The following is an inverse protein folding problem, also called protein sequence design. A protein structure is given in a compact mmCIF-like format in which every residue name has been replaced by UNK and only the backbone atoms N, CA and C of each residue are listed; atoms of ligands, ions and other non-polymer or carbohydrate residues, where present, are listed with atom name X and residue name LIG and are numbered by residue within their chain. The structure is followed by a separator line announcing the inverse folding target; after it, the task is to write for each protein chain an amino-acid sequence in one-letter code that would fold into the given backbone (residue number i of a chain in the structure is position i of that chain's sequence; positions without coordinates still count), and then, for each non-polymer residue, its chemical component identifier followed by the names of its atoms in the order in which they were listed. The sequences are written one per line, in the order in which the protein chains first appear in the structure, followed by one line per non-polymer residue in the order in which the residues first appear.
data_IF_048266750952
#
_entry.id   IF_048266750952
#
_cell.length_a   1.000
_cell.length_b   1.000
_cell.length_c   1.000
_cell.angle_alpha   90.00
_cell.angle_beta   90.00
_cell.angle_gamma   90.00
#
_symmetry.space_group_name_H-M   'P 1'
#
loop_
_entity.id
_entity.type
_entity.pdbx_description
1 polymer ?
#
# COMPACT_ATOMS: atom_id res chain seq x y z
N UNK A 1 15.22 41.63 31.80
CA UNK A 1 15.24 40.10 31.54
C UNK A 1 14.49 39.80 30.62
N UNK A 2 14.79 39.04 29.76
CA UNK A 2 14.22 38.30 28.88
C UNK A 2 13.43 36.96 29.34
N UNK A 3 11.87 37.05 28.56
CA UNK A 3 11.09 36.03 29.08
C UNK A 3 11.06 35.67 27.46
N UNK A 4 11.62 33.79 27.46
CA UNK A 4 11.45 32.90 26.28
C UNK A 4 10.42 32.29 26.32
N UNK A 5 9.30 32.65 25.12
CA UNK A 5 7.81 31.75 25.28
C UNK A 5 8.26 31.06 24.05
N UNK A 6 8.21 29.64 25.10
CA UNK A 6 8.14 28.01 24.74
C UNK A 6 7.13 28.36 23.42
N UNK A 7 7.71 27.46 22.45
CA UNK A 7 7.73 27.60 21.04
C UNK A 7 6.57 25.95 21.33
N UNK A 8 5.25 25.86 21.42
CA UNK A 8 4.53 25.09 21.06
C UNK A 8 3.73 24.54 19.90
N UNK A 9 4.50 23.80 18.49
CA UNK A 9 4.06 24.09 17.30
C UNK A 9 3.08 22.57 17.46
N UNK A 10 1.89 22.75 17.59
CA UNK A 10 0.79 21.99 17.14
C UNK A 10 0.95 21.56 15.58
N UNK A 11 1.61 20.26 14.87
CA UNK A 11 1.23 20.04 13.72
C UNK A 11 0.50 19.43 13.29
N UNK A 12 -0.84 19.52 13.54
CA UNK A 12 -1.83 19.04 12.59
C UNK A 12 -1.58 18.60 10.90
N UNK A 13 -0.69 17.61 11.19
CA UNK A 13 -0.62 16.66 9.65
C UNK A 13 -2.27 16.25 9.76
N UNK A 14 -2.95 16.37 9.07
CA UNK A 14 -4.16 15.82 8.74
C UNK A 14 -2.88 14.53 7.00
N UNK A 15 -2.71 13.50 7.82
CA UNK A 15 -2.99 11.92 7.42
C UNK A 15 -4.00 11.45 7.45
N UNK A 16 -4.41 11.54 6.35
CA UNK A 16 -5.58 11.00 5.67
C UNK A 16 -5.22 9.47 5.37
N UNK A 17 -4.46 9.07 6.25
CA UNK A 17 -4.33 7.59 5.54
C UNK A 17 -5.79 6.76 5.58
N UNK A 18 -5.84 6.56 4.06
CA UNK A 18 -6.94 5.39 4.06
C UNK A 18 -6.60 4.30 4.63
N UNK A 19 -7.53 3.54 5.51
CA UNK A 19 -7.46 2.56 6.20
C UNK A 19 -6.46 0.97 5.92
N UNK A 20 -5.32 0.84 6.53
CA UNK A 20 -5.34 -0.47 6.70
C UNK A 20 -6.02 -0.71 8.05
N UNK A 21 -6.60 -1.67 8.49
CA UNK A 21 -6.97 -1.97 9.56
C UNK A 21 -6.14 -2.85 10.43
N UNK A 22 -5.08 -2.06 10.96
CA UNK A 22 -4.09 -2.37 12.06
C UNK A 22 -5.48 -2.42 13.34
N UNK A 23 -5.37 -3.76 13.80
CA UNK A 23 -6.14 -3.96 15.44
C UNK A 23 -4.96 -3.06 16.29
N UNK A 24 -5.31 -1.82 16.80
CA UNK A 24 -4.61 -1.33 17.61
C UNK A 24 -4.68 -2.31 19.14
N UNK A 25 -4.10 -2.04 19.60
CA UNK A 25 -3.80 -2.97 21.44
C UNK A 25 -4.89 -2.94 21.58
N UNK A 26 -5.86 -3.38 22.31
CA UNK A 26 -6.81 -2.44 23.35
C UNK A 26 -6.28 -2.02 24.19
N UNK A 27 -6.90 -0.52 23.74
CA UNK A 27 -6.86 0.47 24.81
C UNK A 27 -6.99 0.36 26.50
N UNK A 28 -5.78 0.34 26.98
CA UNK A 28 -5.93 -0.25 28.28
C UNK A 28 -6.91 0.72 29.42
N UNK A 29 -7.33 0.32 30.05
CA UNK A 29 -8.87 1.37 30.86
C UNK A 29 -7.78 2.64 31.23
N UNK A 30 -6.67 2.57 31.40
CA UNK A 30 -6.39 3.79 31.67
C UNK A 30 -5.36 4.94 30.90
N UNK A 31 -5.71 4.53 29.75
CA UNK A 31 -5.22 5.81 28.26
C UNK A 31 -6.70 6.20 28.16
N UNK A 32 -7.86 5.23 28.09
CA UNK A 32 -8.71 5.71 27.76
C UNK A 32 -9.46 6.48 28.61
N UNK A 33 -9.60 6.83 30.44
CA UNK A 33 -9.85 7.46 31.07
C UNK A 33 -8.76 8.23 31.43
N UNK A 34 -7.60 8.65 31.00
CA UNK A 34 -6.34 9.77 30.60
C UNK A 34 -7.56 10.49 29.15
N UNK A 35 -7.92 9.83 28.54
CA UNK A 35 -7.95 10.30 27.16
C UNK A 35 -9.43 11.61 27.63
N UNK A 36 -10.69 10.63 28.06
CA UNK A 36 -11.46 11.19 28.83
C UNK A 36 -11.44 11.87 29.81
N UNK A 37 -10.49 12.41 30.69
CA UNK A 37 -9.79 13.65 31.67
C UNK A 37 -9.36 14.02 30.55
N UNK A 38 -8.65 14.28 29.66
CA UNK A 38 -7.91 14.89 28.85
C UNK A 38 -9.28 16.19 27.96
N UNK A 39 -10.17 14.83 27.29
CA UNK A 39 -10.95 15.52 26.40
C UNK A 39 -12.43 16.44 27.42
N UNK A 40 -12.26 15.90 28.86
CA UNK A 40 -13.47 17.08 29.71
C UNK A 40 -12.44 18.08 30.40
N UNK A 41 -10.90 18.28 30.30
CA UNK A 41 -10.40 19.73 30.45
C UNK A 41 -10.11 20.19 29.40
N UNK A 42 -10.02 19.69 28.40
CA UNK A 42 -9.73 20.79 26.77
C UNK A 42 -11.38 21.08 26.51
N UNK A 43 -12.90 20.63 27.22
CA UNK A 43 -14.01 21.15 26.76
C UNK A 43 -14.63 22.43 28.20
N UNK A 44 -14.11 21.53 29.11
CA UNK A 44 -14.18 22.78 30.22
C UNK A 44 -13.37 23.99 30.13
N UNK A 45 -12.15 24.05 29.36
CA UNK A 45 -11.49 25.22 29.44
C UNK A 45 -11.42 26.00 27.97
N UNK A 46 -12.02 25.32 27.27
CA UNK A 46 -12.05 26.17 25.89
C UNK A 46 -13.86 26.60 25.87
N UNK A 47 -14.91 26.13 27.24
CA UNK A 47 -16.14 26.44 26.70
C UNK A 47 -15.84 27.97 28.07
N UNK A 48 -14.73 28.17 28.30
CA UNK A 48 -14.45 29.22 29.45
C UNK A 48 -13.85 30.36 28.80
N UNK A 49 -13.46 30.13 27.16
CA UNK A 49 -12.51 31.00 26.77
C UNK A 49 -13.36 31.75 25.08
N UNK A 50 -14.35 30.75 24.98
CA UNK A 50 -14.65 31.10 23.48
C UNK A 50 -16.25 31.44 24.02
N UNK A 51 -16.54 32.43 24.25
CA UNK A 51 -17.97 33.22 24.06
C UNK A 51 -17.91 33.86 22.86
N UNK A 52 -18.11 33.48 21.68
CA UNK A 52 -18.40 33.46 20.18
C UNK A 52 -18.57 35.57 20.44
N UNK A 53 -18.41 36.01 20.64
CA UNK A 53 -19.20 37.18 21.05
C UNK A 53 -17.58 38.46 21.21
N UNK A 54 -16.98 37.78 22.05
CA UNK A 54 -15.63 38.56 22.27
C UNK A 54 -14.32 38.34 21.00
N UNK A 55 -14.85 37.71 20.57
CA UNK A 55 -13.58 37.59 19.47
C UNK A 55 -13.88 37.93 18.07
N UNK A 56 -14.99 38.89 18.06
CA UNK A 56 -15.77 39.82 17.02
C UNK A 56 -15.20 41.19 17.15
N UNK A 57 -14.87 42.05 18.58
CA UNK A 57 -15.40 43.39 18.92
C UNK A 57 -13.96 43.88 19.43
N UNK A 58 -12.58 43.10 19.91
CA UNK A 58 -11.65 44.22 19.81
C UNK A 58 -11.16 44.51 18.16
N UNK A 59 -11.06 46.08 18.15
CA UNK A 59 -10.39 47.05 16.89
C UNK A 59 -8.83 46.16 16.88
N UNK A 60 -8.78 45.92 15.42
CA UNK A 60 -8.14 45.11 14.84
C UNK A 60 -7.23 43.51 15.06
N UNK A 61 -7.78 43.05 15.76
CA UNK A 61 -7.41 41.83 15.16
C UNK A 61 -8.47 40.68 14.47
N UNK A 62 -7.56 39.60 13.72
CA UNK A 62 -7.98 39.42 12.53
C UNK A 62 -8.46 38.34 12.71
N UNK A 63 -9.75 37.63 12.70
CA UNK A 63 -10.56 36.33 13.02
C UNK A 63 -9.80 34.93 12.74
N UNK A 64 -10.10 33.80 13.42
CA UNK A 64 -9.12 32.77 13.69
C UNK A 64 -9.88 31.91 12.22
N UNK A 65 -11.20 31.74 12.36
CA UNK A 65 -11.68 30.94 11.48
C UNK A 65 -12.01 31.13 10.33
N UNK A 66 -12.02 32.86 9.65
CA UNK A 66 -11.48 33.34 8.43
C UNK A 66 -10.03 32.59 8.11
N UNK A 67 -8.69 32.88 9.02
CA UNK A 67 -7.45 32.50 8.76
C UNK A 67 -7.52 31.08 8.32
N UNK A 68 -8.59 30.16 8.83
CA UNK A 68 -8.56 28.74 8.65
C UNK A 68 -8.97 28.22 7.38
N UNK A 69 -10.52 29.16 6.76
CA UNK A 69 -11.16 28.97 5.91
C UNK A 69 -9.86 29.10 4.45
N UNK A 70 -9.36 30.84 4.74
CA UNK A 70 -7.92 31.05 3.63
C UNK A 70 -6.90 30.02 3.67
N UNK A 71 -6.76 29.29 4.64
CA UNK A 71 -5.59 28.57 4.61
C UNK A 71 -6.31 26.75 3.47
N UNK A 72 -7.09 26.66 4.11
CA UNK A 72 -7.82 25.64 3.07
C UNK A 72 -7.93 26.11 1.63
N UNK A 73 -8.18 27.11 1.18
CA UNK A 73 -7.95 27.40 -0.79
C UNK A 73 -6.54 27.75 -1.09
N UNK A 74 -6.02 27.91 -0.20
CA UNK A 74 -5.35 28.88 -0.53
C UNK A 74 -3.69 28.47 0.83
N UNK A 75 -2.82 27.30 0.55
CA UNK A 75 -1.82 27.34 1.62
C UNK A 75 -1.23 28.30 2.04
N UNK A 76 -0.94 28.64 3.16
CA UNK A 76 -0.32 30.01 3.77
C UNK A 76 -1.32 31.10 3.78
N UNK A 77 -2.49 31.23 3.27
CA UNK A 77 -3.16 32.82 2.78
C UNK A 77 -4.14 32.91 4.11
N UNK A 78 -4.00 32.14 5.05
CA UNK A 78 -4.47 32.59 6.65
C UNK A 78 -3.65 33.24 7.38
N UNK A 79 -1.93 32.91 7.10
CA UNK A 79 -1.30 33.41 7.52
C UNK A 79 -0.41 34.94 7.04
N UNK A 80 -0.91 35.27 5.65
CA UNK A 80 -0.73 36.44 5.51
C UNK A 80 -2.01 37.61 5.68
N UNK A 81 -3.33 36.56 6.20
CA UNK A 81 -4.32 37.41 6.70
C UNK A 81 -4.22 37.72 8.13
N UNK A 82 -3.46 37.25 8.84
CA UNK A 82 -2.87 37.38 10.40
C UNK A 82 -1.68 38.47 10.05
N UNK A 83 -1.45 38.84 8.74
CA UNK A 83 -0.38 40.18 8.81
C UNK A 83 0.95 39.43 9.36
N UNK A 84 1.19 38.33 8.97
CA UNK A 84 2.48 37.47 9.57
C UNK A 84 2.79 36.89 8.06
N UNK A 85 3.42 37.80 7.46
CA UNK A 85 4.01 37.33 5.67
C UNK A 85 4.68 36.66 5.49
N UNK A 86 6.20 36.57 6.56
CA UNK A 86 7.53 35.56 6.61
C UNK A 86 6.91 34.31 6.91
N UNK A 87 5.75 34.57 7.67
CA UNK A 87 5.50 33.20 8.12
C UNK A 87 4.99 32.16 7.27
N UNK A 88 3.89 33.48 6.66
CA UNK A 88 2.95 32.59 5.62
C UNK A 88 4.16 32.49 4.50
N UNK A 89 4.77 33.17 3.75
CA UNK A 89 5.75 32.88 3.64
C UNK A 89 6.31 31.51 2.85
N UNK A 90 6.90 31.00 4.31
CA UNK A 90 7.79 29.62 5.16
C UNK A 90 7.00 28.54 5.02
N UNK A 91 5.80 28.63 4.85
CA UNK A 91 4.48 27.55 5.44
C UNK A 91 3.88 27.30 3.59
N UNK A 92 4.04 28.40 2.93
CA UNK A 92 3.97 28.02 1.80
C UNK A 92 5.27 27.56 1.21
N UNK A 93 6.22 28.04 0.91
CA UNK A 93 7.42 26.95 0.17
C UNK A 93 7.84 25.85 0.85
N UNK A 94 7.60 25.59 2.21
CA UNK A 94 7.49 23.93 2.65
C UNK A 94 6.39 23.01 2.20
N UNK A 95 5.14 24.13 1.94
CA UNK A 95 3.80 22.97 1.97
C UNK A 95 3.66 22.95 0.13
N UNK A 96 4.43 23.71 -1.01
CA UNK A 96 4.92 23.43 -2.29
C UNK A 96 5.96 22.45 -2.74
N UNK A 97 6.86 22.53 -1.34
CA UNK A 97 8.04 21.23 -1.47
C UNK A 97 7.50 20.12 -1.27
N UNK A 98 6.47 20.09 -0.39
CA UNK A 98 5.90 18.41 -0.23
C UNK A 98 4.73 17.80 -0.86
N UNK A 99 4.63 19.16 -1.85
CA UNK A 99 3.23 18.57 -2.97
C UNK A 99 4.25 18.12 -4.03
N UNK A 100 5.44 19.00 -4.08
CA UNK A 100 6.46 18.57 -5.28
C UNK A 100 6.82 17.56 -5.21
N UNK A 101 7.66 16.84 -3.97
CA UNK A 101 8.03 15.61 -3.60
C UNK A 101 7.36 14.60 -3.89
N UNK A 102 5.70 14.78 -3.00
CA UNK A 102 5.13 13.75 -3.26
C UNK A 102 4.68 13.71 -5.02
N UNK A 103 4.28 14.37 -5.48
CA UNK A 103 4.06 14.20 -6.87
C UNK A 103 5.26 13.83 -7.66
N UNK A 104 6.12 13.86 -7.36
CA UNK A 104 7.82 13.19 -8.06
C UNK A 104 7.73 11.98 -7.42
N UNK A 105 7.33 11.07 -6.28
CA UNK A 105 7.68 9.97 -6.04
C UNK A 105 5.93 9.31 -6.16
N UNK A 106 5.17 9.51 -6.94
CA UNK A 106 4.06 9.08 -7.33
C UNK A 106 4.17 8.64 -8.61
N UNK A 107 4.71 9.81 -9.40
CA UNK A 107 4.91 9.86 -10.84
C UNK A 107 6.28 8.68 -11.14
N UNK A 108 7.21 8.45 -9.49
CA UNK A 108 8.00 7.29 -9.81
C UNK A 108 7.34 6.02 -9.37
N UNK A 109 6.53 6.41 -8.89
CA UNK A 109 5.65 4.53 -8.18
C UNK A 109 5.30 4.08 -9.48
N UNK A 110 4.75 5.05 -10.02
CA UNK A 110 3.57 4.55 -11.41
C UNK A 110 4.65 3.77 -12.19
N UNK A 111 5.61 4.62 -12.67
CA UNK A 111 7.01 4.04 -13.44
C UNK A 111 7.21 2.55 -13.24
N UNK A 112 7.46 2.50 -11.56
CA UNK A 112 8.18 1.28 -11.50
C UNK A 112 6.88 -0.03 -11.36
N UNK A 113 5.63 0.59 -11.47
CA UNK A 113 4.75 -0.72 -11.32
C UNK A 113 4.73 -0.45 -13.06
N UNK A 114 4.56 -0.03 -13.77
CA UNK A 114 4.45 -0.01 -15.25
C UNK A 114 5.86 -1.13 -15.87
N UNK A 115 7.19 -0.47 -15.33
CA UNK A 115 8.45 -1.25 -15.24
C UNK A 115 7.78 -3.23 -15.21
N UNK A 116 7.54 -2.93 -13.82
CA UNK A 116 7.53 -4.20 -13.19
C UNK A 116 6.30 -5.37 -13.99
N UNK A 117 4.94 -4.38 -14.78
CA UNK A 117 4.30 -5.22 -15.10
C UNK A 117 4.79 -5.71 -16.48
N UNK A 118 5.34 -5.08 -17.22
CA UNK A 118 5.82 -5.30 -18.66
C UNK A 118 6.66 -6.64 -18.26
N UNK A 119 8.05 -6.30 -17.64
CA UNK A 119 8.42 -7.69 -17.44
C UNK A 119 8.15 -9.09 -16.89
N UNK A 120 7.08 -8.43 -15.78
CA UNK A 120 6.13 -9.82 -15.55
C UNK A 120 5.27 -10.10 -17.04
N UNK A 121 4.87 -9.24 -18.09
CA UNK A 121 4.32 -9.38 -19.10
C UNK A 121 5.15 -10.33 -20.04
N UNK A 122 6.28 -10.08 -19.91
CA UNK A 122 7.46 -10.40 -21.23
C UNK A 122 8.14 -11.60 -20.71
N UNK A 123 8.12 -11.85 -19.25
CA UNK A 123 9.04 -13.05 -18.78
C UNK A 123 8.20 -14.16 -18.28
N UNK A 124 6.80 -13.65 -17.90
CA UNK A 124 6.31 -14.69 -16.35
C UNK A 124 5.05 -15.59 -18.08
N UNK A 125 4.80 -16.49 -17.30
CA UNK A 125 3.54 -17.37 -18.32
C UNK A 125 2.68 -18.38 -17.53
N UNK A 126 1.58 -17.84 -17.49
CA UNK A 126 0.29 -18.95 -17.30
C UNK A 126 0.17 -20.01 -17.47
N UNK A 127 0.78 -20.33 -18.76
CA UNK A 127 0.92 -21.54 -19.10
C UNK A 127 1.79 -22.53 -18.93
N UNK A 128 2.73 -21.62 -18.32
CA UNK A 128 4.31 -22.50 -17.64
C UNK A 128 3.32 -22.51 -16.11
N UNK A 129 3.19 -21.70 -15.77
CA UNK A 129 2.32 -21.95 -14.15
C UNK A 129 1.55 -23.53 -14.30
N UNK A 130 0.65 -23.06 -15.12
CA UNK A 130 -0.19 -24.47 -14.90
C UNK A 130 0.38 -25.06 -15.05
N UNK A 131 0.94 -25.30 -15.91
CA UNK A 131 2.09 -26.64 -16.04
C UNK A 131 3.11 -27.01 -15.12
N UNK A 132 3.23 -26.32 -14.40
CA UNK A 132 4.24 -26.14 -13.24
C UNK A 132 3.50 -26.80 -11.96
N UNK A 133 1.73 -26.35 -11.72
CA UNK A 133 1.18 -26.92 -10.44
C UNK A 133 0.47 -28.46 -11.47
N UNK A 134 0.06 -28.81 -12.23
CA UNK A 134 0.11 -30.27 -12.75
C UNK A 134 1.32 -30.96 -12.61
N UNK A 135 2.73 -30.52 -13.20
CA UNK A 135 4.02 -31.41 -12.61
C UNK A 135 3.86 -31.38 -10.87
N UNK A 136 3.44 -30.71 -10.11
CA UNK A 136 3.68 -30.50 -8.70
C UNK A 136 2.26 -31.68 -8.04
N UNK A 137 1.43 -31.88 -8.73
CA UNK A 137 0.34 -32.37 -8.22
C UNK A 137 0.19 -33.83 -8.72
N UNK A 138 0.77 -34.08 -10.30
CA UNK A 138 1.34 -35.48 -10.28
C UNK A 138 1.96 -36.58 -9.76
N UNK A 139 2.87 -35.80 -8.58
CA UNK A 139 3.59 -36.89 -7.96
C UNK A 139 2.88 -36.83 -6.20
N UNK A 140 1.78 -36.02 -6.26
CA UNK A 140 0.83 -36.13 -5.00
C UNK A 140 0.47 -37.63 -5.04
N UNK A 141 0.44 -38.65 -3.80
CA UNK A 141 0.01 -39.94 -4.31
C UNK A 141 -1.50 -40.14 -3.68
N UNK A 142 -2.48 -41.03 -4.32
CA UNK A 142 -4.08 -41.04 -4.68
C UNK A 142 -4.11 -39.82 -4.76
N UNK A 143 -3.60 -38.89 -6.03
CA UNK A 143 -4.83 -37.80 -6.36
C UNK A 143 -4.90 -38.40 -7.69
N UNK A 144 -5.98 -38.43 -8.15
CA UNK A 144 -6.68 -39.12 -9.22
C UNK A 144 -6.85 -37.75 -10.75
N UNK A 145 -5.68 -37.20 -11.35
CA UNK A 145 -5.55 -35.94 -12.05
C UNK A 145 -6.23 -36.82 -13.48
N UNK A 146 -7.07 -35.52 -14.74
CA UNK A 146 -6.47 -35.47 -15.59
C UNK A 146 -5.36 -35.96 -17.05
N UNK A 147 -4.98 -36.63 -17.41
CA UNK A 147 -3.82 -36.76 -18.26
C UNK A 147 -4.31 -35.56 -19.42
N UNK A 148 -2.89 -34.81 -19.47
CA UNK A 148 -3.03 -33.75 -20.37
C UNK A 148 -1.75 -34.29 -21.22
N UNK A 149 -1.91 -33.48 -22.32
CA UNK A 149 -0.42 -33.96 -23.39
C UNK A 149 0.65 -32.72 -23.25
N UNK A 150 1.93 -32.77 -23.09
CA UNK A 150 3.19 -32.27 -22.88
C UNK A 150 3.83 -32.67 -23.75
N UNK A 151 4.29 -31.21 -23.76
CA UNK A 151 5.53 -30.92 -24.64
C UNK A 151 6.97 -31.12 -23.79
N UNK A 152 7.62 -32.10 -23.87
CA UNK A 152 8.84 -32.35 -23.04
C UNK A 152 9.97 -32.68 -24.14
N UNK A 153 10.26 -31.36 -24.85
CA UNK A 153 11.02 -30.67 -25.65
C UNK A 153 12.38 -30.08 -24.27
N UNK A 154 12.13 -30.17 -23.52
CA UNK A 154 12.69 -29.68 -22.34
C UNK A 154 11.93 -30.38 -21.37
N UNK A 155 13.36 -31.30 -20.92
CA UNK A 155 12.32 -32.39 -19.52
C UNK A 155 12.72 -31.39 -18.48
N UNK A 156 13.13 -30.23 -18.21
CA UNK A 156 13.08 -29.90 -16.97
C UNK A 156 12.03 -29.00 -16.73
N UNK A 157 11.26 -29.01 -17.53
CA UNK A 157 10.24 -28.39 -17.93
C UNK A 157 8.81 -28.27 -18.69
N UNK A 158 8.61 -29.78 -18.42
CA UNK A 158 7.34 -30.11 -19.48
C UNK A 158 6.27 -28.89 -19.65
N UNK A 159 5.88 -28.30 -21.25
CA UNK A 159 4.44 -27.54 -20.82
C UNK A 159 3.27 -28.22 -21.41
N UNK A 160 2.39 -27.93 -20.62
CA UNK A 160 0.88 -28.29 -20.96
C UNK A 160 0.46 -27.53 -22.90
N UNK A 161 0.01 -28.40 -23.86
CA UNK A 161 0.10 -27.97 -25.19
C UNK A 161 -1.28 -27.34 -25.04
N UNK A 162 -2.32 -27.68 -24.55
CA UNK A 162 -3.85 -27.40 -23.81
C UNK A 162 -3.74 -26.58 -22.79
N UNK A 163 -3.12 -25.60 -22.62
CA UNK A 163 -3.20 -25.10 -21.40
C UNK A 163 -4.23 -24.56 -20.55
N UNK A 164 -5.27 -23.55 -21.44
CA UNK A 164 -6.44 -22.95 -21.26
C UNK A 164 -7.62 -23.92 -20.47
N UNK A 165 -7.44 -25.40 -21.23
CA UNK A 165 -8.35 -26.41 -20.63
C UNK A 165 -7.99 -26.52 -19.45
N UNK A 166 -6.57 -27.28 -19.65
CA UNK A 166 -5.99 -27.48 -17.82
C UNK A 166 -6.16 -26.19 -16.74
N UNK A 167 -6.09 -24.94 -16.73
CA UNK A 167 -6.29 -23.72 -16.19
C UNK A 167 -7.83 -24.29 -15.81
N UNK A 168 -8.90 -24.36 -16.47
CA UNK A 168 -10.21 -24.58 -15.99
C UNK A 168 -10.74 -25.93 -15.27
N UNK A 169 -9.30 -26.89 -15.42
CA UNK A 169 -9.86 -28.69 -14.55
C UNK A 169 -8.75 -28.00 -12.79
N UNK A 170 -7.65 -27.46 -13.44
CA UNK A 170 -6.86 -27.21 -12.20
C UNK A 170 -6.71 -26.29 -11.36
N UNK A 171 -7.71 -25.53 -11.98
CA UNK A 171 -8.45 -24.10 -10.90
C UNK A 171 -9.65 -24.64 -10.05
N UNK A 172 -10.29 -26.08 -10.41
CA UNK A 172 -11.19 -26.84 -9.53
C UNK A 172 -10.04 -27.61 -8.33
N UNK A 173 -8.98 -27.56 -7.82
CA UNK A 173 -8.20 -28.29 -6.97
C UNK A 173 -7.64 -27.41 -6.40
N UNK A 174 -7.90 -27.22 -5.16
CA UNK A 174 -7.40 -26.10 -4.09
C UNK A 174 -6.10 -26.83 -3.75
N UNK A 175 -4.96 -26.29 -4.57
CA UNK A 175 -3.61 -26.31 -4.59
C UNK A 175 -2.98 -25.99 -3.10
N UNK A 176 -3.34 -25.79 -2.06
CA UNK A 176 -2.92 -25.06 -1.14
C UNK A 176 -3.51 -26.44 0.28
N UNK A 177 -4.33 -27.51 -0.06
CA UNK A 177 -4.36 -28.49 0.57
C UNK A 177 -3.21 -29.60 -0.10
N UNK A 178 -2.66 -29.56 -0.91
CA UNK A 178 -1.77 -30.47 -1.42
C UNK A 178 -0.27 -29.96 -2.13
N UNK A 179 -0.44 -28.94 -2.25
CA UNK A 179 0.87 -28.39 -2.15
C UNK A 179 1.54 -27.23 -1.08
N UNK A 180 2.84 -27.65 -0.51
CA UNK A 180 3.04 -27.41 0.36
C UNK A 180 3.70 -25.93 -0.36
N UNK A 181 3.95 -24.70 0.49
CA UNK A 181 3.84 -23.38 0.03
C UNK A 181 2.71 -22.20 -1.29
N UNK A 182 1.69 -23.29 -1.41
CA UNK A 182 0.47 -22.50 -1.99
C UNK A 182 -0.35 -22.30 -0.81
N UNK A 183 -0.34 -20.71 -1.26
CA UNK A 183 -1.46 -20.35 -0.13
C UNK A 183 -2.58 -18.96 -0.83
N UNK A 184 -2.26 -18.43 -2.04
CA UNK A 184 -3.47 -17.59 -2.95
C UNK A 184 -3.37 -18.60 -4.36
N UNK A 185 -4.23 -17.67 -4.96
CA UNK A 185 -4.96 -17.93 -6.34
C UNK A 185 -4.66 -17.46 -7.39
N UNK A 186 -4.45 -17.82 -8.66
CA UNK A 186 -3.50 -16.58 -9.60
C UNK A 186 -5.01 -15.83 -10.13
N UNK A 187 -5.33 -14.79 -9.67
CA UNK A 187 -6.50 -14.11 -10.40
C UNK A 187 -6.56 -14.16 -11.72
N UNK A 188 -7.99 -14.48 -12.08
CA UNK A 188 -7.83 -14.32 -13.63
C UNK A 188 -8.26 -13.60 -14.31
N UNK A 189 -7.82 -12.22 -14.09
CA UNK A 189 -7.43 -10.72 -14.73
C UNK A 189 -5.87 -10.37 -13.94
N UNK A 190 -5.58 -9.76 -15.31
CA UNK A 190 -4.39 -9.00 -15.30
C UNK A 190 -4.16 -7.91 -14.69
N UNK A 191 -4.79 -7.49 -12.78
CA UNK A 191 -4.75 -6.86 -12.74
C UNK A 191 -3.90 -6.33 -11.73
N UNK A 192 -3.70 -5.36 -10.61
CA UNK A 192 -2.60 -5.15 -9.64
C UNK A 192 -2.25 -6.48 -9.29
N UNK A 193 -3.45 -6.83 -8.12
CA UNK A 193 -3.65 -7.88 -7.92
C UNK A 193 -2.70 -8.70 -8.46
N UNK A 194 -3.07 -9.68 -9.53
CA UNK A 194 -2.52 -10.70 -10.35
C UNK A 194 -0.52 -10.19 -9.94
N UNK A 195 -0.33 -9.25 -10.77
CA UNK A 195 1.29 -8.77 -10.84
C UNK A 195 1.73 -8.55 -9.05
N UNK A 196 0.93 -8.36 -7.73
CA UNK A 196 1.63 -8.71 -6.88
C UNK A 196 1.88 -10.28 -6.76
N UNK A 197 0.68 -10.75 -7.11
CA UNK A 197 0.56 -12.09 -6.59
C UNK A 197 1.91 -13.00 -7.22
N UNK A 198 2.26 -12.73 -8.58
CA UNK A 198 3.52 -13.11 -9.31
C UNK A 198 4.68 -12.25 -8.57
N UNK A 199 5.12 -11.51 -8.26
CA UNK A 199 6.16 -11.33 -7.56
C UNK A 199 6.46 -11.34 -6.10
N UNK A 200 5.17 -11.47 -5.42
CA UNK A 200 5.60 -11.49 -3.69
C UNK A 200 5.76 -13.15 -3.29
N UNK A 201 4.86 -13.97 -4.03
CA UNK A 201 4.65 -15.46 -3.39
C UNK A 201 5.98 -16.14 -4.91
N UNK A 202 7.59 -16.03 -4.36
CA UNK A 202 7.80 -17.19 -5.21
C UNK A 202 7.92 -18.28 -5.34
N UNK A 203 7.82 -18.96 -3.80
CA UNK A 203 7.50 -20.18 -4.13
C UNK A 203 6.29 -20.69 -4.86
N UNK A 204 5.41 -20.01 -4.73
CA UNK A 204 3.98 -20.46 -5.30
C UNK A 204 4.18 -20.08 -7.38
N UNK A 205 4.27 -18.84 -7.57
CA UNK A 205 4.35 -18.01 -8.42
C UNK A 205 5.80 -17.88 -9.58
N UNK A 206 6.56 -18.43 -8.80
CA UNK A 206 8.19 -18.45 -9.19
C UNK A 206 8.72 -19.21 -10.76
N UNK A 207 8.13 -20.61 -10.48
CA UNK A 207 9.40 -21.63 -11.32
C UNK A 207 8.27 -21.40 -12.95
N UNK A 208 7.04 -20.23 -13.18
CA UNK A 208 6.61 -19.85 -13.94
C UNK A 208 7.44 -18.92 -14.96
N UNK A 209 8.60 -17.91 -13.88
CA UNK A 209 9.59 -17.63 -15.01
C UNK A 209 10.50 -18.38 -15.71
N UNK A 210 10.77 -17.47 -17.30
CA UNK A 210 11.31 -18.08 -18.09
C UNK A 210 12.52 -18.95 -18.18
N UNK A 211 13.62 -18.47 -16.77
CA UNK A 211 14.82 -18.95 -16.12
C UNK A 211 14.57 -20.09 -14.99
N UNK A 212 12.99 -19.91 -14.37
CA UNK A 212 13.28 -21.33 -13.43
C UNK A 212 13.53 -22.71 -14.10
N UNK A 213 13.22 -23.58 -13.25
CA UNK A 213 13.29 -25.27 -13.73
C UNK A 213 11.79 -25.44 -13.02
N UNK A 214 11.72 -27.17 -13.94
CA UNK A 214 10.42 -27.36 -12.38
C UNK A 214 11.07 -28.04 -11.46
N UNK A 215 12.51 -28.77 -11.70
CA UNK A 215 12.80 -29.45 -10.79
C UNK A 215 13.69 -29.14 -9.83
N UNK A 216 13.34 -27.76 -9.45
CA UNK A 216 14.16 -26.56 -8.89
C UNK A 216 12.97 -26.15 -7.95
N UNK A 217 13.14 -26.04 -6.74
CA UNK A 217 12.23 -24.96 -5.85
C UNK A 217 12.46 -23.86 -6.06
N UNK A 218 11.84 -23.11 -6.35
CA UNK A 218 11.95 -21.71 -6.71
C UNK A 218 11.59 -20.49 -5.39
N UNK A 219 12.82 -20.42 -4.67
CA UNK A 219 12.61 -19.34 -3.62
C UNK A 219 12.53 -18.00 -3.58
N UNK A 220 13.37 -17.26 -5.04
CA UNK A 220 13.71 -16.28 -5.02
C UNK A 220 14.97 -15.59 -4.81
N UNK A 221 15.88 -16.39 -4.73
CA UNK A 221 17.34 -15.85 -3.83
C UNK A 221 18.60 -16.72 -4.80
N UNK A 222 18.51 -16.75 -5.45
CA UNK A 222 19.34 -17.57 -6.85
C UNK A 222 19.76 -16.87 -8.18
N UNK A 223 20.68 -15.90 -8.29
CA UNK A 223 21.26 -15.77 -9.77
C UNK A 223 20.38 -15.41 -10.64
N UNK A 224 19.31 -15.48 -11.09
CA UNK A 224 17.98 -15.14 -12.09
C UNK A 224 17.66 -13.74 -11.96
N UNK A 225 16.99 -13.73 -14.01
CA UNK A 225 16.61 -12.45 -14.22
C UNK A 225 15.51 -11.97 -13.69
N UNK A 226 14.78 -12.55 -12.88
CA UNK A 226 13.86 -12.62 -11.78
C UNK A 226 13.99 -11.17 -11.19
N UNK A 227 12.83 -10.46 -11.00
CA UNK A 227 13.30 -8.88 -9.53
C UNK A 227 13.37 -9.62 -8.54
#
# INVERSE_FOLDING_TARGET
MKSTSIFTVLLLSTLVVWSQESSFPEMTDDVAVNRYRLHQYVQENLNEQITDEEVASAPGKKSVGKAVVMSAVLPGAGQVYAKSFLKGLLFFAAEATAWTINIAYNQKGDDKTREHRQFVDEHWSEQRYWSYVYYRLQNVEGLDLPSFTLDTSDPNKPIIINWQEAEQILDQYDESQYLTGFTHQLPATKTQQYYEMVGKYPVQFGNAWDDASFTEQYDGYAGKITP
#
